data_IF_620449165001
#
_entry.id   IF_620449165001
#
_cell.length_a   1.000
_cell.length_b   1.000
_cell.length_c   1.000
_cell.angle_alpha   90.00
_cell.angle_beta   90.00
_cell.angle_gamma   90.00
#
_symmetry.space_group_name_H-M   'P 1'
#
loop_
_entity.id
_entity.type
_entity.pdbx_description
1 polymer ?
#
# COMPACT_ATOMS: atom_id res chain seq x y z
N UNK A 1 -15.52 -36.18 22.75
CA UNK A 1 -15.11 -35.52 21.60
C UNK A 1 -16.43 -34.50 21.06
N UNK A 2 -16.03 -33.06 21.69
CA UNK A 2 -17.65 -32.30 21.28
C UNK A 2 -17.47 -31.82 20.01
N UNK A 3 -18.63 -32.38 18.67
CA UNK A 3 -18.74 -32.16 17.73
C UNK A 3 -18.46 -30.88 17.31
N UNK A 4 -17.47 -30.92 16.29
CA UNK A 4 -17.04 -29.92 15.23
C UNK A 4 -18.13 -29.08 14.49
N UNK A 5 -18.83 -27.63 15.21
CA UNK A 5 -20.02 -27.56 14.32
C UNK A 5 -19.31 -27.03 13.26
N UNK A 6 -20.40 -27.80 12.23
CA UNK A 6 -19.76 -27.51 10.47
C UNK A 6 -19.80 -26.34 9.87
N UNK A 7 -19.03 -25.73 10.48
CA UNK A 7 -19.00 -24.13 10.05
C UNK A 7 -18.71 -23.81 8.07
N UNK A 8 -19.79 -23.40 7.92
CA UNK A 8 -20.35 -22.92 6.56
C UNK A 8 -19.60 -21.25 6.55
N UNK A 9 -17.74 -21.71 6.19
CA UNK A 9 -16.83 -20.71 5.92
C UNK A 9 -17.35 -19.89 4.29
N UNK A 10 -18.19 -20.41 3.32
CA UNK A 10 -18.54 -20.31 2.38
C UNK A 10 -19.65 -19.66 2.26
N UNK A 11 -20.93 -20.08 3.19
CA UNK A 11 -21.97 -19.13 3.18
C UNK A 11 -21.43 -18.09 3.78
N UNK A 12 -20.57 -17.74 5.07
CA UNK A 12 -20.46 -16.61 5.49
C UNK A 12 -19.62 -15.35 4.85
N UNK A 13 -18.68 -15.89 3.82
CA UNK A 13 -18.25 -15.18 2.62
C UNK A 13 -19.18 -14.57 1.97
N UNK A 14 -20.07 -15.71 1.26
CA UNK A 14 -21.03 -15.22 0.02
C UNK A 14 -22.01 -13.88 0.51
N UNK A 15 -22.49 -14.49 1.81
CA UNK A 15 -23.22 -13.22 2.62
C UNK A 15 -23.07 -11.93 2.62
N UNK A 16 -21.15 -11.93 3.07
CA UNK A 16 -20.87 -10.84 3.45
C UNK A 16 -20.15 -9.98 2.19
N UNK A 17 -20.21 -10.91 1.20
CA UNK A 17 -19.81 -9.95 -0.43
C UNK A 17 -20.99 -9.36 -0.95
N UNK A 18 -21.86 -10.09 -0.69
CA UNK A 18 -23.63 -9.83 -1.15
C UNK A 18 -23.65 -8.54 -0.65
N UNK A 19 -23.50 -8.26 0.66
CA UNK A 19 -23.72 -6.72 0.98
C UNK A 19 -23.17 -6.15 0.38
N UNK A 20 -22.19 -5.81 -0.70
CA UNK A 20 -21.40 -4.29 -1.25
C UNK A 20 -20.79 -3.47 0.10
N UNK A 21 -21.06 -3.87 1.23
CA UNK A 21 -20.76 -2.95 2.40
C UNK A 21 -19.29 -2.91 2.91
N UNK A 22 -18.85 -3.77 2.40
CA UNK A 22 -16.95 -4.34 2.92
C UNK A 22 -17.40 -4.13 5.01
N UNK A 23 -16.06 -4.11 4.76
CA UNK A 23 -16.09 -4.16 6.36
C UNK A 23 -16.27 -3.36 7.17
N UNK A 24 -16.06 -1.83 6.65
CA UNK A 24 -16.91 -0.50 7.28
C UNK A 24 -18.17 -0.86 7.25
N UNK A 25 -19.00 -1.53 6.43
CA UNK A 25 -20.49 -1.76 6.25
C UNK A 25 -20.73 -2.95 8.13
N UNK A 26 -19.69 -3.84 8.63
CA UNK A 26 -19.84 -4.54 9.42
C UNK A 26 -19.82 -3.56 11.19
N UNK A 27 -18.88 -2.36 10.63
CA UNK A 27 -18.37 -1.40 11.98
C UNK A 27 -19.37 -0.74 12.29
N UNK A 28 -20.46 0.13 10.82
CA UNK A 28 -21.45 0.55 10.78
C UNK A 28 -22.78 0.31 11.53
N UNK A 29 -22.29 -1.38 11.07
CA UNK A 29 -23.80 -2.14 11.51
C UNK A 29 -23.87 -2.43 13.53
N UNK A 30 -22.87 -1.70 13.98
CA UNK A 30 -21.98 -1.91 15.12
C UNK A 30 -21.79 -3.54 16.19
N UNK A 31 -21.07 -3.93 15.04
CA UNK A 31 -20.06 -5.41 15.10
C UNK A 31 -19.48 -5.23 16.67
N UNK A 32 -19.82 -6.08 17.46
CA UNK A 32 -18.66 -5.75 19.05
C UNK A 32 -18.14 -7.29 18.60
N UNK A 33 -18.08 -8.07 18.24
CA UNK A 33 -17.04 -9.69 18.35
C UNK A 33 -16.74 -9.65 16.94
N UNK A 34 -15.41 -10.18 16.15
CA UNK A 34 -15.19 -10.45 14.92
C UNK A 34 -15.65 -11.53 14.14
N UNK A 35 -16.31 -11.39 13.34
CA UNK A 35 -16.85 -12.33 12.25
C UNK A 35 -16.21 -13.51 12.00
N UNK A 36 -15.83 -14.86 11.96
CA UNK A 36 -15.28 -15.52 11.77
C UNK A 36 -14.47 -15.83 10.71
N UNK A 37 -15.16 -15.17 9.36
CA UNK A 37 -13.97 -14.95 8.31
C UNK A 37 -13.49 -14.21 8.45
N UNK A 38 -12.72 -13.38 9.81
CA UNK A 38 -11.81 -12.63 9.41
C UNK A 38 -11.08 -12.65 10.67
N UNK A 39 -10.88 -14.02 11.53
CA UNK A 39 -9.85 -14.65 12.61
C UNK A 39 -9.08 -15.12 12.13
N UNK A 40 -7.73 -14.33 12.02
CA UNK A 40 -6.77 -15.11 11.78
C UNK A 40 -6.42 -16.24 13.01
N UNK A 41 -6.08 -17.63 12.43
CA UNK A 41 -5.39 -18.66 13.48
C UNK A 41 -3.72 -18.81 13.25
N UNK A 42 -3.29 -17.92 12.36
CA UNK A 42 -1.80 -17.92 12.58
C UNK A 42 -1.16 -17.57 13.80
N UNK A 43 -0.01 -17.49 13.65
CA UNK A 43 1.09 -16.95 14.89
C UNK A 43 0.85 -15.50 14.91
N UNK A 44 1.27 -15.44 15.79
CA UNK A 44 2.05 -13.80 15.28
C UNK A 44 3.31 -13.63 14.99
N UNK A 45 3.44 -12.78 14.11
CA UNK A 45 4.37 -12.00 13.72
C UNK A 45 6.19 -12.17 14.90
N UNK A 46 6.92 -12.76 14.87
CA UNK A 46 7.88 -12.28 15.83
C UNK A 46 8.33 -10.77 15.87
N UNK A 47 8.49 -10.14 16.43
CA UNK A 47 8.99 -8.55 16.59
C UNK A 47 10.26 -8.33 16.51
N UNK A 48 10.88 -7.68 16.04
CA UNK A 48 12.48 -7.38 16.19
C UNK A 48 12.37 -6.93 18.34
N UNK A 49 11.27 -6.33 18.86
CA UNK A 49 11.61 -6.06 19.84
C UNK A 49 11.27 -7.01 20.74
N UNK A 50 10.91 -8.47 19.86
CA UNK A 50 11.23 -9.45 21.16
C UNK A 50 12.80 -10.41 21.87
N UNK A 51 13.58 -10.24 21.00
CA UNK A 51 14.52 -10.59 21.30
C UNK A 51 15.77 -10.13 22.03
N UNK A 52 15.71 -9.47 22.99
CA UNK A 52 16.55 -8.79 23.56
C UNK A 52 17.25 -7.50 22.89
N UNK A 53 18.23 -6.96 23.12
CA UNK A 53 18.73 -5.92 23.52
C UNK A 53 19.85 -6.35 21.86
N UNK A 54 19.06 -5.84 20.70
CA UNK A 54 19.77 -5.92 19.39
C UNK A 54 19.77 -3.87 19.34
N UNK A 55 20.54 -3.30 18.84
CA UNK A 55 20.85 -2.19 18.11
C UNK A 55 19.15 -1.93 17.45
N UNK A 56 18.92 -0.62 17.96
CA UNK A 56 17.20 -0.44 17.64
C UNK A 56 17.67 -0.20 15.86
N UNK A 57 17.47 -1.05 15.49
CA UNK A 57 16.98 -0.88 13.61
C UNK A 57 16.02 -0.22 13.50
N UNK A 58 15.71 0.73 12.28
CA UNK A 58 15.17 1.69 11.92
C UNK A 58 15.02 1.44 10.96
N UNK A 59 13.94 1.28 10.02
CA UNK A 59 13.81 1.47 8.82
C UNK A 59 14.43 2.80 8.40
N UNK A 60 15.23 3.08 7.32
CA UNK A 60 15.78 4.12 6.81
C UNK A 60 14.97 5.14 6.29
N UNK A 61 15.47 6.25 6.29
CA UNK A 61 15.01 7.72 6.09
C UNK A 61 16.08 8.33 5.17
N UNK A 62 15.57 8.62 4.17
CA UNK A 62 16.47 9.40 3.21
C UNK A 62 15.78 10.83 3.12
N UNK A 63 16.73 11.49 2.63
CA UNK A 63 16.68 13.15 2.08
C UNK A 63 16.35 13.33 0.97
N UNK A 64 15.74 13.64 0.22
CA UNK A 64 15.61 13.95 -1.54
C UNK A 64 15.81 15.58 -1.81
N UNK A 65 15.79 16.29 -0.52
CA UNK A 65 16.55 17.67 -0.49
C UNK A 65 17.56 17.85 -1.57
N UNK A 66 17.28 18.68 -2.56
CA UNK A 66 18.27 19.04 -3.83
C UNK A 66 18.02 17.76 -4.34
N UNK A 67 17.93 16.95 -4.61
CA UNK A 67 17.01 16.15 -6.16
C UNK A 67 17.51 16.90 -7.40
N UNK A 68 16.14 17.82 -7.10
CA UNK A 68 15.95 18.70 -8.54
C UNK A 68 17.00 20.19 -8.03
N UNK A 69 18.09 20.65 -8.89
CA UNK A 69 18.58 22.10 -8.19
C UNK A 69 20.02 21.98 -7.87
N UNK A 70 20.22 20.62 -7.11
CA UNK A 70 21.40 20.65 -5.81
C UNK A 70 22.89 19.89 -6.63
N UNK A 71 22.79 19.98 -8.16
CA UNK A 71 23.60 19.71 -8.80
C UNK A 71 24.12 18.18 -8.77
N UNK A 72 25.03 17.50 -9.72
CA UNK A 72 25.72 16.40 -9.73
C UNK A 72 26.17 15.52 -8.84
N UNK A 73 26.63 16.44 -8.00
CA UNK A 73 27.47 15.74 -7.07
C UNK A 73 26.39 14.75 -5.82
N UNK A 74 25.37 15.99 -5.62
CA UNK A 74 23.82 15.63 -4.94
C UNK A 74 23.29 14.71 -5.63
N UNK A 75 23.06 14.68 -6.63
CA UNK A 75 22.41 13.45 -6.74
C UNK A 75 23.05 12.14 -7.03
N UNK A 76 24.24 11.78 -7.40
CA UNK A 76 25.22 10.97 -7.00
C UNK A 76 25.35 10.66 -5.58
N UNK A 77 25.45 11.08 -4.54
CA UNK A 77 25.19 10.88 -2.74
C UNK A 77 23.35 10.48 -2.89
N UNK A 78 22.92 10.86 -3.43
CA UNK A 78 21.06 10.44 -2.97
C UNK A 78 20.97 9.01 -4.09
N UNK A 79 21.48 8.71 -5.27
CA UNK A 79 21.87 7.80 -6.25
C UNK A 79 22.21 6.82 -5.04
N UNK A 80 23.78 6.61 -4.51
CA UNK A 80 24.06 5.99 -3.53
C UNK A 80 23.49 5.54 -2.76
N UNK A 81 22.93 6.60 -1.84
CA UNK A 81 22.44 6.06 -1.09
C UNK A 81 20.86 6.00 -0.79
N UNK A 82 20.31 5.46 -2.12
CA UNK A 82 19.08 4.97 -2.58
C UNK A 82 19.33 3.21 -3.14
N UNK A 83 20.60 3.58 -3.76
CA UNK A 83 20.92 1.79 -3.96
C UNK A 83 21.54 0.58 -3.07
N UNK A 84 22.40 1.73 -2.02
CA UNK A 84 22.61 1.22 -0.88
C UNK A 84 20.98 0.70 -0.24
N UNK A 85 20.60 1.29 0.11
CA UNK A 85 19.18 1.14 0.81
C UNK A 85 18.15 -0.02 0.38
N UNK A 86 18.06 0.13 -1.01
CA UNK A 86 17.02 -0.70 -1.64
C UNK A 86 18.02 -2.08 -1.60
N UNK A 87 19.17 -2.37 -1.28
CA UNK A 87 19.72 -3.89 -1.41
C UNK A 87 19.72 -4.59 -0.41
N UNK A 88 20.18 -3.31 1.01
CA UNK A 88 19.76 -3.73 2.31
C UNK A 88 18.70 -4.33 2.56
N UNK A 89 17.67 -3.38 2.54
CA UNK A 89 16.25 -3.01 3.69
C UNK A 89 15.16 -3.91 2.49
N UNK A 90 15.33 -3.31 0.99
CA UNK A 90 14.55 -3.13 0.19
C UNK A 90 12.86 -2.25 0.19
N UNK A 91 12.95 -1.34 1.57
CA UNK A 91 12.21 -0.06 2.03
C UNK A 91 12.83 0.85 2.20
N UNK A 92 12.32 2.04 2.58
CA UNK A 92 12.78 3.41 3.00
C UNK A 92 11.92 3.92 3.05
N UNK A 93 11.95 5.46 4.22
CA UNK A 93 10.99 6.42 4.28
C UNK A 93 11.87 7.57 3.00
N UNK A 94 11.26 8.59 3.04
CA UNK A 94 11.68 9.48 2.18
C UNK A 94 11.07 11.23 2.64
N UNK A 95 11.71 12.06 2.69
CA UNK A 95 11.57 13.02 2.84
C UNK A 95 11.90 13.73 1.89
N UNK A 96 11.42 15.71 2.22
CA UNK A 96 11.92 16.81 1.40
C UNK A 96 11.94 15.87 -0.53
N UNK A 97 10.66 15.14 -0.68
CA UNK A 97 10.49 14.77 -1.84
C UNK A 97 9.73 15.37 -3.06
N UNK A 98 8.96 16.99 -2.70
CA UNK A 98 8.89 17.93 -3.54
C UNK A 98 7.14 17.64 -3.78
N UNK A 99 6.49 16.78 -3.18
CA UNK A 99 5.18 16.84 -2.98
C UNK A 99 4.47 17.91 -1.91
N UNK A 100 3.44 18.97 -2.20
CA UNK A 100 2.92 19.75 -1.06
C UNK A 100 2.21 18.79 -0.02
N UNK A 101 2.60 19.25 1.31
CA UNK A 101 1.87 18.36 2.23
C UNK A 101 0.44 18.60 2.06
N UNK A 102 -0.41 19.84 1.62
CA UNK A 102 -1.96 19.98 1.65
C UNK A 102 -2.01 18.73 0.56
N UNK A 103 -1.27 18.17 -0.36
CA UNK A 103 -1.84 17.17 -1.69
C UNK A 103 -2.07 15.58 -0.82
N UNK A 104 -0.51 15.53 0.66
CA UNK A 104 -0.74 14.12 1.25
C UNK A 104 -2.24 14.19 2.02
N UNK A 105 -1.83 15.82 3.04
CA UNK A 105 -3.34 15.63 4.15
C UNK A 105 -4.63 15.01 3.05
N UNK A 106 -4.96 15.69 1.99
CA UNK A 106 -6.13 15.77 1.68
C UNK A 106 -6.19 14.45 0.75
N UNK A 107 -5.38 14.11 0.27
CA UNK A 107 -5.31 12.81 0.09
C UNK A 107 -5.90 11.63 0.87
N UNK A 108 -5.48 11.47 2.17
CA UNK A 108 -6.00 10.95 3.10
C UNK A 108 -7.65 11.36 3.47
N UNK A 109 -7.61 12.45 3.61
CA UNK A 109 -9.11 12.85 4.01
C UNK A 109 -9.76 12.62 2.88
N UNK A 110 -9.40 12.77 1.56
CA UNK A 110 -10.49 12.09 0.36
C UNK A 110 -10.90 10.77 0.35
N UNK A 111 -9.87 9.83 0.76
CA UNK A 111 -10.40 9.24 0.87
C UNK A 111 -11.28 8.34 2.02
N UNK A 112 -11.12 8.69 3.00
CA UNK A 112 -11.69 8.69 4.46
C UNK A 112 -13.73 9.47 3.98
N UNK A 113 -13.47 10.77 3.34
CA UNK A 113 -14.69 11.07 2.46
C UNK A 113 -15.33 10.13 1.75
N UNK A 114 -14.78 9.57 0.87
CA UNK A 114 -15.24 8.35 0.17
C UNK A 114 -15.84 7.02 1.05
N UNK A 115 -14.70 6.75 1.87
CA UNK A 115 -15.35 5.73 2.79
C UNK A 115 -16.79 5.90 3.71
N UNK A 116 -16.27 7.16 4.08
CA UNK A 116 -17.53 7.58 4.80
C UNK A 116 -18.91 7.91 3.46
N UNK A 117 -19.01 8.06 2.76
CA UNK A 117 -20.42 8.03 1.68
C UNK A 117 -21.15 6.93 2.44
N UNK A 118 -22.62 7.44 2.25
CA UNK A 118 -23.76 6.62 2.42
C UNK A 118 -23.42 5.36 1.25
N UNK A 119 -23.85 3.74 2.18
CA UNK A 119 -24.29 2.68 0.75
C UNK A 119 -24.58 2.63 -0.47
N UNK A 120 -25.83 3.61 -0.33
CA UNK A 120 -26.17 3.57 -1.91
C UNK A 120 -25.87 4.27 -2.47
N UNK A 121 -24.52 5.33 -2.53
CA UNK A 121 -23.91 6.05 -2.90
C UNK A 121 -22.34 5.43 -3.18
N UNK A 122 -21.86 4.40 -2.56
CA UNK A 122 -20.35 3.84 -2.34
C UNK A 122 -20.78 2.27 -3.63
N UNK A 123 -21.92 1.64 -3.36
CA UNK A 123 -22.46 0.83 -4.42
C UNK A 123 -22.44 0.84 -5.60
N UNK A 124 -22.62 1.45 -6.22
CA UNK A 124 -22.26 1.99 -7.79
C UNK A 124 -20.57 1.75 -8.39
N UNK A 125 -19.79 1.93 -6.88
CA UNK A 125 -18.40 1.61 -7.75
C UNK A 125 -17.86 -0.10 -7.13
N UNK A 126 -18.91 -0.76 -6.68
CA UNK A 126 -18.39 -2.09 -5.95
C UNK A 126 -18.30 -2.84 -7.13
N UNK A 127 -16.92 -3.70 -6.99
CA UNK A 127 -16.51 -4.80 -8.27
C UNK A 127 -15.80 -5.50 -7.26
N UNK A 128 -16.47 -6.94 -7.14
CA UNK A 128 -15.40 -7.75 -7.00
C UNK A 128 -14.23 -8.20 -7.30
N UNK A 129 -14.50 -8.51 -8.63
CA UNK A 129 -13.36 -8.87 -9.74
C UNK A 129 -12.33 -7.61 -9.99
N UNK A 130 -11.45 -7.22 -10.11
CA UNK A 130 -10.35 -6.12 -11.00
C UNK A 130 -10.71 -6.15 -12.25
N UNK A 131 -11.70 -4.92 -12.36
CA UNK A 131 -12.27 -4.59 -13.82
C UNK A 131 -10.67 -3.50 -14.35
N UNK A 132 -9.92 -3.57 -15.24
CA UNK A 132 -9.33 -2.27 -15.23
C UNK A 132 -10.10 -1.30 -16.30
N UNK A 133 -11.14 -1.71 -16.76
CA UNK A 133 -11.74 -0.81 -17.94
C UNK A 133 -12.69 0.45 -17.04
N UNK A 134 -12.91 0.00 -15.74
CA UNK A 134 -13.23 1.44 -15.15
C UNK A 134 -12.30 1.34 -14.41
N UNK A 135 -12.16 3.20 -14.31
CA UNK A 135 -11.29 3.91 -14.08
C UNK A 135 -11.10 3.75 -12.38
N UNK A 136 -12.36 3.83 -11.72
CA UNK A 136 -12.73 3.29 -9.96
C UNK A 136 -13.06 2.55 -9.75
N UNK A 137 -12.95 2.00 -8.94
CA UNK A 137 -13.73 0.83 -8.11
C UNK A 137 -13.33 0.76 -6.62
N UNK A 138 -14.51 0.21 -6.13
CA UNK A 138 -14.33 -0.51 -4.66
C UNK A 138 -14.75 -1.67 -4.37
N UNK A 139 -14.08 -2.46 -3.52
CA UNK A 139 -14.16 -3.79 -3.03
C UNK A 139 -13.49 -3.84 -1.68
N UNK A 140 -14.05 -5.00 -1.43
CA UNK A 140 -13.37 -5.27 -0.16
C UNK A 140 -12.74 -6.32 0.04
N UNK A 141 -11.47 -6.45 0.43
CA UNK A 141 -10.57 -7.44 -0.14
C UNK A 141 -9.59 -8.15 -1.61
N UNK A 142 -8.70 -8.43 -1.78
CA UNK A 142 -8.61 -8.79 -3.20
C UNK A 142 -8.80 -10.09 -3.22
N UNK A 143 -8.23 -10.89 -1.92
CA UNK A 143 -8.64 -12.41 -2.14
C UNK A 143 -9.18 -13.13 -1.05
N UNK A 144 -10.59 -12.28 -0.57
CA UNK A 144 -11.88 -12.61 -0.26
C UNK A 144 -11.67 -14.39 -0.42
N UNK A 145 -12.32 -14.96 -1.34
CA UNK A 145 -12.19 -16.05 -1.41
C UNK A 145 -10.91 -17.59 -1.93
N UNK A 146 -10.07 -16.84 -2.08
CA UNK A 146 -8.53 -17.29 -2.49
C UNK A 146 -7.79 -17.29 -0.75
N UNK A 147 -7.97 -16.43 -0.26
CA UNK A 147 -7.05 -15.76 0.79
C UNK A 147 -7.30 -16.88 1.84
N UNK A 148 -6.45 -17.33 2.56
CA UNK A 148 -6.15 -18.47 4.38
C UNK A 148 -7.37 -17.54 5.24
N UNK A 149 -7.16 -15.95 5.29
CA UNK A 149 -7.35 -15.55 6.59
C UNK A 149 -8.09 -13.88 5.34
N UNK A 150 -9.61 -13.63 5.74
CA UNK A 150 -9.88 -12.36 5.15
C UNK A 150 -9.40 -11.24 5.89
N UNK A 151 -9.24 -10.09 5.48
CA UNK A 151 -8.40 -9.53 5.97
C UNK A 151 -9.42 -8.32 6.21
N UNK A 152 -9.10 -7.48 7.46
CA UNK A 152 -10.28 -6.34 8.52
C UNK A 152 -9.38 -5.02 7.29
N UNK A 153 -10.25 -5.03 6.14
CA UNK A 153 -9.79 -4.01 5.30
C UNK A 153 -10.94 -3.78 3.76
N UNK A 154 -11.13 -2.44 3.66
CA UNK A 154 -12.14 -1.86 2.40
C UNK A 154 -10.42 -1.42 1.42
N UNK A 155 -11.04 -1.55 0.35
CA UNK A 155 -10.27 -0.84 -0.81
C UNK A 155 -11.06 -0.44 -1.83
N UNK A 156 -10.21 0.76 -2.31
CA UNK A 156 -10.36 1.24 -3.93
C UNK A 156 -9.36 1.60 -4.32
N UNK A 157 -9.89 0.98 -5.87
CA UNK A 157 -8.48 1.39 -6.87
C UNK A 157 -9.24 2.20 -7.91
N UNK A 158 -7.96 3.34 -8.33
CA UNK A 158 -7.97 4.04 -9.14
C UNK A 158 -6.88 3.66 -10.18
N UNK A 159 -7.59 3.59 -11.24
CA UNK A 159 -6.73 3.40 -12.79
C UNK A 159 -6.09 4.51 -13.14
N UNK A 160 -4.98 5.30 -13.62
CA UNK A 160 -4.19 6.26 -13.97
C UNK A 160 -3.96 6.89 -14.85
N UNK A 161 -3.98 5.51 -15.70
CA UNK A 161 -3.38 5.39 -17.29
C UNK A 161 -4.55 4.66 -17.96
N UNK A 162 -4.59 5.02 -19.41
CA UNK A 162 -4.45 6.12 -19.71
C UNK A 162 -5.28 7.18 -18.87
N UNK A 163 -5.13 8.38 -18.73
CA UNK A 163 -5.33 9.62 -18.00
C UNK A 163 -6.97 9.43 -17.73
N UNK A 164 -7.54 9.41 -16.51
CA UNK A 164 -9.46 9.12 -16.68
C UNK A 164 -9.89 10.15 -16.80
N UNK A 165 -11.32 10.61 -17.42
CA UNK A 165 -12.18 11.53 -17.27
C UNK A 165 -12.47 11.74 -15.95
N UNK A 166 -12.47 12.86 -15.69
CA UNK A 166 -13.01 13.77 -14.20
C UNK A 166 -14.27 12.45 -13.92
N UNK A 167 -15.37 12.79 -14.87
CA UNK A 167 -16.73 11.85 -14.27
C UNK A 167 -17.08 10.27 -14.23
N UNK A 168 -15.52 9.92 -14.32
CA UNK A 168 -15.78 8.57 -14.16
C UNK A 168 -14.75 8.15 -12.47
N UNK A 169 -15.13 8.91 -11.88
CA UNK A 169 -14.39 9.03 -10.07
C UNK A 169 -15.56 9.54 -9.62
N UNK A 170 -15.59 9.47 -7.79
CA UNK A 170 -16.82 9.81 -7.20
C UNK A 170 -16.68 11.32 -6.47
N UNK A 171 -17.22 12.30 -7.01
CA UNK A 171 -17.02 13.83 -7.19
C UNK A 171 -16.11 14.11 -5.60
N UNK A 172 -16.47 13.67 -4.70
CA UNK A 172 -16.11 13.67 -3.48
C UNK A 172 -14.04 13.76 -3.10
N UNK A 173 -13.79 12.75 -4.37
CA UNK A 173 -12.72 12.28 -4.03
C UNK A 173 -11.72 12.09 -5.25
N UNK A 174 -12.51 12.53 -6.63
CA UNK A 174 -12.06 12.43 -7.49
C UNK A 174 -10.48 13.88 -7.76
N UNK A 175 -11.04 15.06 -7.45
CA UNK A 175 -9.95 15.77 -7.65
C UNK A 175 -8.54 15.79 -7.01
N UNK A 176 -8.60 15.52 -6.05
CA UNK A 176 -7.68 15.21 -4.87
C UNK A 176 -6.61 13.46 -5.82
N UNK A 177 -7.28 12.60 -6.14
CA UNK A 177 -6.95 11.65 -6.29
C UNK A 177 -6.29 11.91 -8.20
N UNK A 178 -6.61 12.61 -8.74
CA UNK A 178 -5.90 13.28 -9.71
C UNK A 178 -5.00 13.84 -9.35
N UNK A 179 -4.64 14.67 -8.58
CA UNK A 179 -3.58 15.87 -7.95
C UNK A 179 -2.94 14.74 -7.37
N UNK A 180 -2.63 14.10 -6.74
CA UNK A 180 -1.90 13.04 -6.06
C UNK A 180 -1.86 12.40 -6.81
N UNK A 181 -2.01 11.67 -7.80
CA UNK A 181 -1.87 10.52 -8.64
C UNK A 181 -0.34 11.06 -9.60
N UNK A 182 -0.65 12.75 -10.16
CA UNK A 182 0.00 13.30 -11.02
C UNK A 182 1.05 13.54 -9.84
N UNK A 183 1.03 14.00 -8.83
CA UNK A 183 2.19 14.08 -8.05
C UNK A 183 3.29 12.69 -7.69
N UNK A 184 2.41 11.40 -7.28
CA UNK A 184 3.15 10.22 -7.18
C UNK A 184 3.94 9.81 -8.55
N UNK A 185 2.97 9.82 -9.52
CA UNK A 185 3.61 9.53 -11.01
C UNK A 185 5.31 10.55 -11.05
N UNK A 186 5.14 11.56 -10.99
CA UNK A 186 6.25 12.78 -11.17
C UNK A 186 7.51 12.10 -10.57
N UNK A 187 7.27 11.83 -8.97
CA UNK A 187 8.04 10.90 -8.16
C UNK A 187 8.18 9.73 -8.77
N UNK A 188 7.64 8.71 -8.85
CA UNK A 188 8.27 7.48 -9.24
C UNK A 188 9.39 7.19 -10.50
N UNK A 189 8.59 8.11 -11.30
CA UNK A 189 9.65 8.43 -13.05
C UNK A 189 11.49 8.86 -12.08
N UNK A 190 11.04 9.67 -10.94
CA UNK A 190 12.54 10.33 -10.46
C UNK A 190 12.98 9.21 -9.58
N UNK A 191 12.35 8.36 -9.10
CA UNK A 191 13.16 7.04 -8.75
C UNK A 191 13.43 5.73 -9.49
N UNK A 192 12.54 5.90 -10.78
CA UNK A 192 13.36 5.44 -12.03
C UNK A 192 14.59 5.57 -12.18
N UNK A 193 14.57 6.95 -12.49
CA UNK A 193 15.95 7.54 -12.84
C UNK A 193 17.18 7.07 -11.87
N UNK A 194 16.81 7.13 -10.18
CA UNK A 194 17.59 6.71 -9.65
C UNK A 194 18.72 5.40 -9.75
N UNK A 195 16.95 4.06 -9.32
CA UNK A 195 17.78 3.30 -9.58
C UNK A 195 18.38 2.97 -10.37
N UNK A 196 17.46 3.39 -12.07
CA UNK A 196 18.93 2.82 -13.06
C UNK A 196 19.76 3.55 -12.96
N UNK A 197 20.24 4.69 -12.68
CA UNK A 197 21.71 5.12 -12.50
C UNK A 197 22.43 4.56 -11.77
N UNK A 198 22.01 4.83 -10.26
CA UNK A 198 22.28 3.23 -9.62
C UNK A 198 22.97 1.79 -9.73
N UNK A 199 22.50 1.10 -11.20
CA UNK A 199 22.92 0.08 -11.78
C UNK A 199 24.04 0.56 -12.80
N UNK A 200 24.14 2.18 -12.87
CA UNK A 200 25.40 1.91 -14.19
C UNK A 200 24.87 2.08 -15.33
N UNK A 201 23.12 2.03 -15.51
CA UNK A 201 22.20 2.27 -16.45
C UNK A 201 22.03 3.95 -17.10
N UNK A 202 21.08 3.85 -17.95
CA UNK A 202 20.85 5.31 -18.52
C UNK A 202 19.53 5.83 -17.69
N UNK A 203 19.45 7.36 -17.19
CA UNK A 203 18.61 7.34 -16.43
C UNK A 203 17.09 7.12 -16.65
N UNK A 204 16.53 6.76 -17.92
CA UNK A 204 15.65 6.31 -18.64
C UNK A 204 15.20 5.25 -18.80
N UNK A 205 16.36 4.13 -18.49
CA UNK A 205 15.82 2.95 -18.55
C UNK A 205 14.83 2.30 -18.32
N UNK A 206 14.84 2.13 -17.33
CA UNK A 206 13.30 1.70 -16.58
C UNK A 206 12.08 2.03 -17.55
N UNK A 207 11.95 3.31 -17.34
CA UNK A 207 11.10 3.92 -18.48
C UNK A 207 10.66 3.43 -20.08
N UNK A 208 12.29 3.26 -20.86
CA UNK A 208 12.26 2.60 -21.64
C UNK A 208 11.74 0.91 -21.94
N UNK A 209 11.52 0.43 -20.89
CA UNK A 209 11.12 -0.81 -20.53
C UNK A 209 9.84 -0.82 -20.19
N UNK A 210 8.95 -0.09 -20.09
CA UNK A 210 7.62 -0.01 -20.15
C UNK A 210 7.25 0.37 -18.43
N UNK A 211 8.49 -0.12 -17.59
CA UNK A 211 8.02 0.09 -16.13
C UNK A 211 7.30 1.22 -15.26
N UNK A 212 6.72 2.40 -16.31
CA UNK A 212 5.96 3.20 -15.84
C UNK A 212 4.30 3.12 -16.07
N UNK A 213 3.81 2.08 -17.60
CA UNK A 213 2.83 2.54 -18.60
C UNK A 213 1.74 2.07 -17.27
N UNK A 214 1.48 1.49 -16.23
CA UNK A 214 0.49 0.67 -15.40
C UNK A 214 0.62 1.68 -14.10
N UNK A 215 -0.32 2.93 -13.65
CA UNK A 215 -0.65 3.41 -12.72
C UNK A 215 -1.59 3.49 -11.76
N UNK A 216 -1.66 2.42 -10.91
CA UNK A 216 -2.50 2.15 -9.74
C UNK A 216 -2.73 3.12 -8.89
N UNK A 217 -3.39 3.51 -8.49
CA UNK A 217 -3.87 4.32 -7.10
C UNK A 217 -4.48 3.32 -6.03
N UNK A 218 -4.21 2.90 -4.98
CA UNK A 218 -4.96 2.06 -3.94
C UNK A 218 -4.79 2.58 -2.76
N UNK A 219 -6.21 2.64 -2.33
CA UNK A 219 -6.29 3.25 -1.11
C UNK A 219 -6.78 2.38 -0.30
N UNK A 220 -6.46 1.75 1.04
CA UNK A 220 -7.16 1.17 2.13
C UNK A 220 -7.31 1.90 3.46
N UNK A 221 -8.65 1.53 3.38
CA UNK A 221 -9.32 1.67 4.61
C UNK A 221 -9.41 0.51 5.71
N UNK A 222 -8.98 0.73 6.53
CA UNK A 222 -8.86 -0.23 8.35
C UNK A 222 -9.76 0.35 9.35
N UNK A 223 -11.18 -0.31 8.96
CA UNK A 223 -11.80 0.32 10.52
C UNK A 223 -11.38 0.17 11.92
N UNK A 224 -12.04 0.84 12.83
CA UNK A 224 -11.88 -0.13 14.20
C UNK A 224 -11.97 -1.77 14.41
N UNK A 225 -11.30 -2.98 14.53
CA UNK A 225 -11.73 -3.94 14.80
C UNK A 225 -11.78 -4.39 16.77
N UNK A 226 -12.72 -4.35 16.65
CA UNK A 226 -13.42 -4.96 17.65
C UNK A 226 -12.68 -5.94 18.68
N UNK A 227 -11.37 -6.64 18.02
CA UNK A 227 -10.59 -7.98 18.59
C UNK A 227 -9.76 -7.98 17.69
N UNK A 228 -8.68 -6.76 17.55
CA UNK A 228 -7.16 -6.85 17.11
C UNK A 228 -5.90 -7.34 16.94
N UNK A 229 -6.52 -8.19 17.90
CA UNK A 229 -5.48 -9.71 18.52
C UNK A 229 -6.09 -10.94 17.87
N UNK A 230 -6.73 -10.65 16.95
CA UNK A 230 -7.46 -11.75 15.93
C UNK A 230 -7.19 -11.46 14.30
N UNK A 231 -7.09 -10.15 14.26
CA UNK A 231 -7.59 -9.89 12.94
C UNK A 231 -6.18 -9.40 12.09
N UNK A 232 -6.29 -9.12 11.07
CA UNK A 232 -5.14 -8.88 10.36
C UNK A 232 -5.40 -7.86 9.02
N UNK A 233 -4.75 -6.43 9.00
CA UNK A 233 -5.01 -5.56 8.00
C UNK A 233 -4.77 -5.86 6.59
N UNK A 234 -3.62 -6.40 6.60
CA UNK A 234 -3.04 -7.19 5.24
C UNK A 234 -2.39 -8.25 5.36
N UNK A 235 -2.27 -9.61 5.02
CA UNK A 235 -1.39 -10.76 5.02
C UNK A 235 -0.06 -10.17 4.69
N UNK A 236 0.68 -11.34 5.34
CA UNK A 236 1.91 -10.98 4.44
C UNK A 236 2.27 -11.32 3.29
N UNK A 237 2.92 -10.70 2.92
CA UNK A 237 3.10 -10.47 0.75
C UNK A 237 4.18 -9.44 0.31
N UNK A 238 4.40 -10.10 -0.83
CA UNK A 238 5.50 -8.93 -1.47
C UNK A 238 4.51 -8.37 -2.53
N UNK A 239 5.24 -7.28 -2.86
CA UNK A 239 4.28 -6.15 -3.73
C UNK A 239 4.91 -6.88 -5.24
N UNK A 240 4.02 -7.22 -6.19
CA UNK A 240 4.21 -7.25 -7.72
C UNK A 240 4.54 -6.46 -8.69
N UNK A 241 4.71 -5.45 -8.08
CA UNK A 241 4.48 -4.43 -9.08
C UNK A 241 6.26 -4.27 -9.33
N UNK A 242 6.34 -2.45 -10.02
CA UNK A 242 8.26 -1.97 -9.98
C UNK A 242 8.61 -0.93 -8.56
N UNK A 243 7.74 -0.54 -8.40
CA UNK A 243 7.95 0.37 -7.54
C UNK A 243 6.48 0.57 -6.42
N UNK A 244 6.41 0.81 -5.30
CA UNK A 244 5.32 0.95 -4.56
C UNK A 244 5.87 2.63 -3.45
N UNK A 245 4.53 3.36 -3.81
CA UNK A 245 5.33 4.76 -3.38
C UNK A 245 3.82 5.18 -2.26
N UNK A 246 3.89 4.73 -1.03
CA UNK A 246 3.00 4.30 0.10
C UNK A 246 2.92 5.62 1.13
N UNK A 247 1.83 6.30 0.91
CA UNK A 247 1.14 7.44 2.17
C UNK A 247 0.57 7.16 3.04
N UNK A 248 0.97 7.00 4.83
CA UNK A 248 0.58 6.39 5.85
C UNK A 248 -0.30 7.42 6.38
N UNK A 249 -1.58 7.46 7.38
CA UNK A 249 -2.01 8.12 8.09
C UNK A 249 -1.20 8.07 9.55
N UNK A 250 -1.55 8.77 10.16
CA UNK A 250 -0.87 9.09 12.10
C UNK A 250 -1.23 8.04 12.38
N UNK A 251 -1.65 6.97 12.38
CA UNK A 251 -2.34 5.54 13.09
C UNK A 251 -1.24 4.35 12.60
N UNK A 252 -0.45 4.26 11.39
CA UNK A 252 0.31 3.71 10.71
C UNK A 252 0.15 2.36 11.13
N UNK A 253 0.91 0.95 11.41
CA UNK A 253 0.33 -0.23 11.22
C UNK A 253 1.19 -1.20 10.20
N UNK A 254 1.79 -0.31 9.09
CA UNK A 254 2.67 -0.93 8.88
C UNK A 254 3.85 -1.97 9.35
N UNK A 255 4.16 -2.78 8.82
CA UNK A 255 5.12 -3.82 9.56
C UNK A 255 6.29 -3.99 7.93
N UNK A 256 7.12 -4.05 8.36
CA UNK A 256 8.15 -4.75 7.38
C UNK A 256 8.92 -5.76 7.55
N UNK A 257 9.28 -7.19 7.12
CA UNK A 257 10.36 -8.24 7.31
C UNK A 257 11.56 -8.01 6.98
N UNK A 258 12.14 -7.73 7.77
CA UNK A 258 14.14 -8.24 7.69
C UNK A 258 14.39 -8.71 8.23
N UNK A 259 15.48 -9.72 7.47
CA UNK A 259 16.12 -10.62 8.69
C UNK A 259 15.22 -11.85 9.53
N UNK A 260 14.51 -11.92 9.05
CA UNK A 260 13.18 -12.87 9.62
C UNK A 260 12.59 -12.26 10.91
N UNK A 261 12.59 -10.77 11.03
CA UNK A 261 12.26 -9.98 11.80
C UNK A 261 11.23 -9.05 11.72
N UNK A 262 10.19 -8.54 12.14
CA UNK A 262 9.28 -7.75 11.93
C UNK A 262 9.61 -6.23 12.81
N UNK A 263 9.78 -5.42 11.26
CA UNK A 263 9.97 -3.88 12.20
C UNK A 263 8.45 -2.93 11.85
N UNK A 264 8.40 -2.25 12.94
CA UNK A 264 6.76 -1.54 13.08
C UNK A 264 8.06 -0.38 11.69
N UNK A 265 7.15 0.34 11.26
CA UNK A 265 7.35 1.62 10.31
C UNK A 265 6.80 2.73 10.90
N UNK A 266 7.49 3.66 11.52
CA UNK A 266 7.06 4.46 12.32
C UNK A 266 6.51 5.54 11.23
N UNK A 267 5.23 6.28 11.60
CA UNK A 267 4.55 7.40 10.72
C UNK A 267 5.68 8.65 11.31
N UNK A 268 6.06 8.97 9.91
CA UNK A 268 6.96 10.48 10.16
C UNK A 268 5.83 11.26 9.44
N UNK A 269 5.28 12.81 9.43
CA UNK A 269 5.11 13.48 9.24
C UNK A 269 5.20 14.09 7.83
N UNK A 270 4.43 13.98 6.29
CA UNK A 270 5.24 14.30 5.51
C UNK A 270 6.22 13.36 4.91
N UNK A 271 6.11 12.07 5.15
CA UNK A 271 6.77 11.39 4.69
C UNK A 271 5.98 10.43 3.72
N UNK A 272 6.71 9.42 3.14
CA UNK A 272 6.13 8.77 1.99
C UNK A 272 7.22 7.25 1.94
N UNK A 273 6.39 6.22 2.30
CA UNK A 273 7.83 5.03 2.37
C UNK A 273 7.79 4.11 0.54
N UNK A 274 8.47 3.95 0.54
CA UNK A 274 9.08 3.76 -0.82
C UNK A 274 9.62 1.61 -0.54
N UNK A 275 8.82 1.20 -1.21
CA UNK A 275 9.76 -0.31 -1.70
C UNK A 275 9.35 -0.57 -3.07
N UNK A 276 10.16 -1.80 -3.37
CA UNK A 276 10.60 -2.36 -4.63
C UNK A 276 9.61 -3.90 -4.68
N UNK A 277 8.95 -3.89 -5.67
CA UNK A 277 8.12 -5.27 -5.70
C UNK A 277 8.89 -6.36 -6.64
N UNK A 278 8.28 -7.34 -6.88
CA UNK A 278 9.11 -8.62 -7.52
C UNK A 278 9.61 -8.49 -9.00
N UNK A 279 8.62 -7.73 -9.83
CA UNK A 279 8.70 -7.47 -10.96
C UNK A 279 10.46 -6.83 -11.37
N UNK A 280 10.28 -5.86 -10.42
CA UNK A 280 11.54 -5.12 -10.20
C UNK A 280 13.07 -5.95 -10.13
N UNK A 281 12.76 -7.25 -8.98
CA UNK A 281 13.59 -7.89 -9.21
C UNK A 281 13.96 -8.68 -9.75
N UNK A 282 12.61 -9.25 -10.99
CA UNK A 282 13.16 -10.16 -11.91
C UNK A 282 13.60 -9.74 -12.87
N UNK A 283 13.65 -8.33 -13.30
CA UNK A 283 13.98 -7.75 -14.43
C UNK A 283 15.57 -7.44 -14.27
N UNK A 284 15.90 -7.09 -12.52
CA UNK A 284 17.36 -7.09 -11.86
C UNK A 284 17.65 -7.88 -11.06
N UNK A 285 18.43 -9.03 -11.64
CA UNK A 285 18.30 -10.14 -10.24
C UNK A 285 19.66 -9.61 -9.74
N UNK A 286 20.57 -8.93 -9.97
CA UNK A 286 21.84 -8.87 -8.85
C UNK A 286 21.99 -7.89 -7.99
N UNK A 287 20.92 -6.77 -7.58
CA UNK A 287 21.02 -5.84 -7.05
C UNK A 287 19.78 -5.59 -5.47
N UNK A 288 18.64 -6.28 -6.15
CA UNK A 288 17.25 -6.35 -4.63
C UNK A 288 16.91 -7.32 -4.10
N UNK A 289 16.48 -7.44 -2.94
CA UNK A 289 16.34 -8.26 -2.01
C UNK A 289 14.37 -8.08 -2.56
N UNK A 290 13.26 -9.01 -2.51
CA UNK A 290 12.42 -8.90 -2.42
C UNK A 290 11.78 -9.18 -0.81
N UNK A 291 10.99 -8.24 0.10
CA UNK A 291 11.15 -8.00 1.24
C UNK A 291 9.39 -8.17 1.23
N UNK A 292 8.78 -8.69 2.02
CA UNK A 292 7.49 -9.00 2.39
C UNK A 292 7.17 -8.16 3.82
N UNK A 293 6.40 -7.28 3.13
CA UNK A 293 4.75 -6.34 4.07
C UNK A 293 4.39 -7.21 4.66
#
# INVERSE_FOLDING_TARGET
MAPTTDYDRKGELEAFDETKMGVKGLVDAGVTKLPRIFVNDQPPSPKATDGGPQPERHIPVIDLAGIVGGGPERRKEIIKTVSDTLAEWGFFQVVNHGIPQPVLDEMIEGSRRFYNLDPAAKKPYYNRTIDTTRKFQYLSNFYLYTGHVTNWRDSTMAVMEPTPAAEEFPECFRDVTMEFGEAVKKLGHTFMELISEGMGLKPNHLKEMDCAEEVFLLTHYYPPCPQPELAVGINKHADNDILTILLQDEVGGLQVLHNDLWYDVPHIPGALVINTGDLLQASIPILIKGIAS
#
